data_IF_638787395288
#
_entry.id   IF_638787395288
#
_cell.length_a   1.000
_cell.length_b   1.000
_cell.length_c   1.000
_cell.angle_alpha   90.00
_cell.angle_beta   90.00
_cell.angle_gamma   90.00
#
_symmetry.space_group_name_H-M   'P 1'
#
loop_
_entity.id
_entity.type
_entity.pdbx_description
1 polymer ?
#
# COMPACT_ATOMS: atom_id res chain seq x y z
N UNK A 1 0.56 16.83 9.13
CA UNK A 1 1.25 15.59 8.96
C UNK A 1 1.35 14.43 10.30
N UNK A 2 -0.01 14.14 10.48
CA UNK A 2 0.18 13.14 11.62
C UNK A 2 0.67 11.79 11.29
N UNK A 3 1.23 11.03 12.47
CA UNK A 3 1.83 9.50 12.34
C UNK A 3 0.56 8.50 11.89
N UNK A 4 0.42 8.26 10.87
CA UNK A 4 -0.47 7.58 10.88
C UNK A 4 0.05 5.46 11.01
N UNK A 5 0.13 5.48 12.10
CA UNK A 5 0.45 3.95 12.45
C UNK A 5 -0.62 3.46 12.51
N UNK A 6 -1.09 2.82 11.75
CA UNK A 6 -2.10 1.47 11.73
C UNK A 6 -1.27 0.01 10.94
N UNK A 7 -0.54 -0.61 12.14
CA UNK A 7 -0.63 -2.20 11.89
C UNK A 7 -1.90 -3.48 12.56
N UNK A 8 -2.48 -3.50 11.33
CA UNK A 8 -3.59 -4.34 11.99
C UNK A 8 -2.51 -5.74 11.95
N UNK A 9 -1.91 -6.25 13.08
CA UNK A 9 -1.52 -7.42 13.57
C UNK A 9 -2.84 -8.39 13.82
N UNK A 10 -3.10 -9.03 12.48
CA UNK A 10 -4.16 -10.13 12.81
C UNK A 10 -3.36 -11.24 12.76
N UNK A 11 -3.46 -11.56 13.96
CA UNK A 11 -2.77 -12.74 14.74
C UNK A 11 -4.05 -14.12 14.14
N UNK A 12 -4.37 -14.86 13.42
CA UNK A 12 -4.85 -15.95 13.07
C UNK A 12 -4.63 -17.42 14.21
N UNK A 13 -4.56 -17.83 14.89
CA UNK A 13 -4.38 -18.92 15.61
C UNK A 13 -5.24 -19.94 15.17
N UNK A 14 -4.25 -20.51 14.31
CA UNK A 14 -4.43 -22.51 14.15
C UNK A 14 -3.92 -23.35 15.36
N UNK A 15 -3.93 -23.81 15.94
CA UNK A 15 -3.38 -25.11 16.36
C UNK A 15 -1.94 -24.49 17.29
N UNK A 16 -1.97 -23.37 17.75
CA UNK A 16 -1.01 -22.86 19.20
C UNK A 16 0.34 -22.64 18.62
N UNK A 17 0.43 -22.78 17.22
CA UNK A 17 1.30 -21.88 16.13
C UNK A 17 1.17 -20.91 15.38
N UNK A 18 0.99 -19.32 16.64
CA UNK A 18 1.18 -18.37 15.80
C UNK A 18 1.97 -18.18 14.35
N UNK A 19 1.28 -18.40 13.60
CA UNK A 19 1.76 -17.87 12.09
C UNK A 19 1.10 -16.28 11.86
N UNK A 20 2.10 -15.50 12.27
CA UNK A 20 2.07 -14.17 11.94
C UNK A 20 1.51 -13.65 9.98
N UNK A 21 0.62 -13.80 9.53
CA UNK A 21 0.32 -13.73 8.56
C UNK A 21 0.63 -12.06 8.13
N UNK A 22 1.71 -11.74 7.85
CA UNK A 22 1.81 -10.23 8.00
C UNK A 22 0.88 -9.11 6.79
N UNK A 23 0.16 -8.63 7.37
CA UNK A 23 -0.94 -8.00 6.35
C UNK A 23 0.53 -7.01 5.92
N UNK A 24 -0.01 -6.29 4.07
CA UNK A 24 0.82 -5.33 3.73
C UNK A 24 0.53 -4.00 4.02
N UNK A 25 1.50 -3.06 4.39
CA UNK A 25 1.65 -2.33 5.13
C UNK A 25 1.91 -1.45 4.04
N UNK A 26 1.70 -1.20 2.55
CA UNK A 26 1.80 -0.53 1.72
C UNK A 26 0.93 -0.82 0.58
N UNK A 27 0.35 -0.39 -0.14
CA UNK A 27 -0.16 -0.82 -1.27
C UNK A 27 -0.05 0.08 -2.31
N UNK A 28 0.64 -1.06 -3.99
CA UNK A 28 0.47 0.16 -5.47
C UNK A 28 -0.91 -0.22 -6.05
N UNK A 29 -1.42 0.23 -6.40
CA UNK A 29 -2.19 0.29 -7.61
C UNK A 29 -1.91 0.74 -8.80
N UNK A 30 -1.70 -0.08 -10.10
CA UNK A 30 -1.25 0.02 -11.26
C UNK A 30 -3.16 0.38 -12.18
N UNK A 31 -2.92 1.31 -13.32
CA UNK A 31 -4.03 1.49 -14.25
C UNK A 31 -4.33 0.30 -14.94
N UNK A 32 -3.88 -0.16 -15.01
CA UNK A 32 -3.71 -2.11 -15.23
C UNK A 32 -4.59 -2.83 -14.57
N UNK A 33 -5.34 -2.37 -13.54
CA UNK A 33 -5.57 -2.75 -12.11
C UNK A 33 -4.74 -4.05 -11.60
N UNK A 34 -3.68 -4.16 -11.59
CA UNK A 34 -2.57 -4.89 -11.36
C UNK A 34 -2.03 -4.31 -9.76
N UNK A 35 -1.79 -4.67 -8.34
CA UNK A 35 -1.79 -4.65 -7.26
C UNK A 35 -0.32 -5.17 -6.78
N UNK A 36 0.51 -4.63 -6.46
CA UNK A 36 1.98 -4.67 -5.74
C UNK A 36 1.22 -4.52 -4.04
N UNK A 37 1.92 -5.52 -3.39
CA UNK A 37 1.91 -5.28 -1.95
C UNK A 37 3.70 -5.68 -0.74
N UNK A 38 3.24 -4.67 -0.30
CA UNK A 38 4.52 -4.54 0.55
C UNK A 38 4.45 -4.88 1.50
N UNK A 39 4.95 -6.41 2.33
CA UNK A 39 4.84 -6.81 3.55
C UNK A 39 5.50 -6.38 4.84
N UNK A 40 6.45 -5.19 4.50
CA UNK A 40 7.44 -4.46 5.38
C UNK A 40 7.26 -3.42 5.20
N UNK A 41 7.46 -2.43 6.55
CA UNK A 41 6.94 -0.83 6.13
C UNK A 41 8.09 -0.17 4.82
N UNK A 42 7.74 0.74 4.32
CA UNK A 42 8.63 1.15 2.94
C UNK A 42 8.45 3.12 2.75
N UNK A 43 9.44 3.43 2.36
CA UNK A 43 9.62 4.87 2.32
C UNK A 43 8.44 5.23 1.20
N UNK A 44 7.64 6.00 0.53
CA UNK A 44 7.37 6.74 -0.47
C UNK A 44 8.11 6.47 -1.53
N UNK A 45 9.92 7.43 -1.45
CA UNK A 45 10.56 7.40 -2.03
C UNK A 45 11.46 6.31 -2.59
N UNK A 46 11.55 4.87 -1.78
CA UNK A 46 11.56 3.64 -2.47
C UNK A 46 10.25 2.88 -3.48
N UNK A 47 8.54 3.11 -3.56
CA UNK A 47 8.23 2.90 -3.78
C UNK A 47 7.70 4.01 -5.01
N UNK A 48 8.16 5.52 -5.39
CA UNK A 48 8.42 6.15 -6.63
C UNK A 48 9.59 5.69 -7.21
N UNK A 49 10.85 4.99 -6.95
CA UNK A 49 11.92 4.34 -7.24
C UNK A 49 11.84 3.04 -8.01
N UNK A 50 11.07 2.43 -7.40
CA UNK A 50 10.95 0.84 -7.80
C UNK A 50 9.89 1.03 -9.65
N UNK A 51 8.63 1.99 -9.03
CA UNK A 51 7.81 2.51 -9.71
C UNK A 51 7.77 3.32 -10.83
N UNK A 52 8.76 3.72 -11.97
CA UNK A 52 8.87 4.73 -12.44
C UNK A 52 7.83 4.94 -13.39
N UNK A 53 7.19 6.42 -13.43
CA UNK A 53 5.70 7.19 -14.14
C UNK A 53 4.78 6.63 -13.22
N UNK A 54 4.84 6.42 -12.23
CA UNK A 54 3.61 6.70 -11.16
C UNK A 54 3.64 8.29 -10.20
N UNK A 55 2.36 8.60 -9.77
CA UNK A 55 2.25 9.27 -9.26
C UNK A 55 1.57 9.18 -7.54
N UNK A 56 2.58 9.71 -6.69
CA UNK A 56 2.00 9.57 -4.92
C UNK A 56 0.73 10.34 -4.22
N UNK A 57 -0.41 9.88 -4.62
CA UNK A 57 -1.55 10.43 -4.45
C UNK A 57 -2.25 10.47 -3.03
N UNK A 58 -2.34 11.22 -2.30
CA UNK A 58 -2.99 11.30 -0.99
C UNK A 58 -4.53 10.91 -1.10
N UNK A 59 -4.99 9.98 -0.03
CA UNK A 59 -6.56 9.42 -0.03
C UNK A 59 -7.30 11.04 -0.26
N UNK A 60 -7.12 11.77 0.55
CA UNK A 60 -8.04 12.76 0.72
C UNK A 60 -8.45 13.80 -0.75
N UNK A 61 -7.45 13.26 -1.83
CA UNK A 61 -7.50 13.64 -3.06
C UNK A 61 -7.91 12.76 -4.41
N UNK A 62 -8.53 11.65 -3.31
CA UNK A 62 -9.16 10.50 -4.40
C UNK A 62 -10.41 10.28 -4.01
N UNK A 63 -11.46 10.27 -5.11
CA UNK A 63 -12.70 10.11 -4.63
C UNK A 63 -13.35 9.01 -5.74
N UNK A 64 -14.09 8.22 -5.86
CA UNK A 64 -14.59 7.18 -6.55
C UNK A 64 -15.06 7.42 -8.15
N UNK A 65 -14.73 6.95 -8.84
CA UNK A 65 -14.94 7.34 -10.44
C UNK A 65 -14.21 8.65 -10.76
N UNK A 66 -12.92 8.68 -9.59
CA UNK A 66 -12.10 10.08 -10.45
C UNK A 66 -10.99 9.28 -11.64
N UNK A 67 -10.42 10.01 -12.60
CA UNK A 67 -9.80 9.86 -13.51
C UNK A 67 -8.26 9.95 -12.82
N UNK A 68 -7.62 8.70 -13.11
CA UNK A 68 -6.12 8.41 -12.77
C UNK A 68 -5.35 9.42 -13.08
N UNK A 69 -4.33 10.60 -12.56
CA UNK A 69 -3.69 11.49 -13.22
C UNK A 69 -2.59 10.72 -13.81
N UNK A 70 -2.65 11.74 -15.82
CA UNK A 70 -1.94 11.54 -16.33
C UNK A 70 -0.43 11.80 -16.27
N UNK A 71 -0.02 10.33 -16.33
CA UNK A 71 1.99 10.67 -15.77
C UNK A 71 2.96 10.87 -16.89
N UNK A 72 3.44 11.95 -17.24
CA UNK A 72 4.52 12.15 -18.27
C UNK A 72 5.37 11.04 -18.59
#
# INVERSE_FOLDING_TARGET
MGVCASSPMVGTTINGRSSSEALPTAKVIHVDGTLLEYPKPTTSLQVVLQNPNHYLCHSESMHVDCMAPHVP
#
